data_IF_447352055918
#
_entry.id   IF_447352055918
#
_cell.length_a   1.000
_cell.length_b   1.000
_cell.length_c   1.000
_cell.angle_alpha   90.00
_cell.angle_beta   90.00
_cell.angle_gamma   90.00
#
_symmetry.space_group_name_H-M   'P 1'
#
loop_
_entity.id
_entity.type
_entity.pdbx_description
1 polymer ?
#
# COMPACT_ATOMS: atom_id res chain seq x y z
N UNK A 1 9.72 -11.75 -41.38
CA UNK A 1 10.08 -13.09 -41.19
C UNK A 1 10.11 -13.33 -39.54
N UNK A 2 9.53 -13.77 -38.75
CA UNK A 2 9.48 -14.96 -37.87
C UNK A 2 10.55 -16.19 -37.87
N UNK A 3 11.86 -16.22 -37.41
CA UNK A 3 12.30 -17.26 -37.34
C UNK A 3 11.95 -18.04 -35.72
N UNK A 4 11.41 -19.23 -35.96
CA UNK A 4 11.67 -20.01 -34.06
C UNK A 4 12.65 -20.70 -33.91
N UNK A 5 13.36 -20.72 -32.95
CA UNK A 5 13.86 -21.30 -32.65
C UNK A 5 13.99 -22.66 -31.15
N UNK A 6 13.74 -23.70 -31.35
CA UNK A 6 13.19 -24.47 -30.46
C UNK A 6 14.29 -24.75 -29.29
N UNK A 7 14.38 -24.91 -27.92
CA UNK A 7 15.63 -25.61 -26.88
C UNK A 7 14.68 -26.45 -26.36
N UNK A 8 15.79 -27.39 -26.89
CA UNK A 8 15.30 -28.65 -26.01
C UNK A 8 16.23 -29.01 -24.59
N UNK A 9 15.64 -28.68 -23.34
CA UNK A 9 16.04 -28.16 -22.13
C UNK A 9 16.06 -30.24 -21.65
N UNK A 10 17.35 -30.45 -21.36
CA UNK A 10 17.51 -31.47 -20.52
C UNK A 10 16.85 -31.87 -18.92
N UNK A 11 16.62 -30.39 -18.54
CA UNK A 11 16.79 -30.52 -16.71
C UNK A 11 15.40 -29.16 -16.61
N UNK A 12 14.57 -29.54 -16.01
CA UNK A 12 13.85 -28.20 -15.73
C UNK A 12 14.53 -27.01 -14.55
N UNK A 13 15.40 -27.98 -14.47
CA UNK A 13 15.89 -26.65 -13.27
C UNK A 13 16.78 -25.59 -13.96
N UNK A 14 17.16 -25.91 -15.30
CA UNK A 14 17.77 -25.07 -15.88
C UNK A 14 16.91 -23.89 -16.96
N UNK A 15 15.63 -24.10 -17.00
CA UNK A 15 14.64 -23.49 -17.46
C UNK A 15 14.61 -22.05 -17.09
N UNK A 16 14.59 -21.62 -15.72
CA UNK A 16 14.87 -20.12 -15.42
C UNK A 16 16.48 -19.37 -15.84
N UNK A 17 17.51 -20.68 -15.80
CA UNK A 17 18.90 -19.82 -15.96
C UNK A 17 18.54 -19.57 -18.01
N UNK A 18 18.25 -20.43 -18.42
CA UNK A 18 18.10 -20.39 -19.79
C UNK A 18 17.52 -18.67 -20.11
N UNK A 19 16.16 -19.07 -19.28
CA UNK A 19 15.63 -17.83 -19.54
C UNK A 19 15.76 -16.25 -18.75
N UNK A 20 17.11 -16.31 -18.30
CA UNK A 20 18.00 -15.13 -17.90
C UNK A 20 18.62 -14.61 -18.69
N UNK A 21 19.25 -16.00 -19.22
CA UNK A 21 20.20 -15.73 -20.66
C UNK A 21 19.74 -15.13 -21.61
N UNK A 22 18.34 -15.79 -22.21
CA UNK A 22 17.35 -15.34 -23.44
C UNK A 22 17.24 -13.99 -22.80
N UNK A 23 17.01 -13.33 -22.08
CA UNK A 23 16.66 -12.37 -21.38
C UNK A 23 17.28 -11.01 -21.69
N UNK A 24 18.76 -11.12 -21.23
CA UNK A 24 19.80 -10.99 -21.45
C UNK A 24 20.17 -10.15 -22.69
N UNK A 25 19.54 -10.61 -23.85
CA UNK A 25 19.21 -10.22 -25.27
C UNK A 25 18.29 -10.27 -25.68
N UNK A 26 17.06 -9.50 -24.93
CA UNK A 26 16.05 -9.49 -25.34
C UNK A 26 15.25 -8.17 -24.10
N UNK A 27 13.61 -8.33 -24.66
CA UNK A 27 13.28 -7.29 -23.59
C UNK A 27 12.98 -7.74 -22.34
N UNK A 28 13.99 -7.28 -21.41
CA UNK A 28 13.98 -8.29 -20.32
C UNK A 28 12.04 -8.67 -19.43
N UNK A 29 12.54 -9.85 -18.45
CA UNK A 29 11.89 -10.26 -18.04
C UNK A 29 11.65 -9.61 -16.28
N UNK A 30 10.08 -9.31 -16.42
CA UNK A 30 9.65 -8.66 -15.11
C UNK A 30 9.85 -9.50 -13.77
N UNK A 31 10.15 -9.07 -12.48
CA UNK A 31 10.91 -9.81 -11.81
C UNK A 31 9.74 -11.06 -11.45
N UNK A 32 8.56 -10.39 -11.02
CA UNK A 32 7.02 -11.32 -10.96
C UNK A 32 6.95 -12.73 -12.38
N UNK A 33 7.67 -12.70 -13.47
CA UNK A 33 7.91 -13.17 -14.41
C UNK A 33 8.94 -14.22 -14.11
N UNK A 34 10.39 -14.05 -13.46
CA UNK A 34 11.41 -14.89 -12.32
C UNK A 34 11.14 -15.50 -11.89
N UNK A 35 9.89 -14.87 -10.82
CA UNK A 35 9.41 -15.64 -9.56
C UNK A 35 8.06 -16.49 -10.01
N UNK A 36 7.73 -16.39 -11.04
CA UNK A 36 6.94 -17.03 -11.59
C UNK A 36 7.60 -18.82 -11.66
N UNK A 37 8.93 -18.09 -12.97
CA UNK A 37 9.62 -19.45 -13.58
C UNK A 37 10.16 -20.14 -11.98
N UNK A 38 10.59 -19.67 -11.13
CA UNK A 38 11.31 -20.04 -9.64
C UNK A 38 10.27 -20.80 -8.96
N UNK A 39 8.79 -20.75 -8.94
CA UNK A 39 7.77 -21.41 -8.09
C UNK A 39 7.48 -22.87 -9.17
N UNK A 40 6.83 -22.39 -10.12
CA UNK A 40 6.32 -23.30 -11.35
C UNK A 40 7.21 -24.34 -11.37
N UNK A 41 8.70 -23.78 -11.81
CA UNK A 41 9.82 -24.99 -12.20
C UNK A 41 9.86 -26.04 -10.46
N UNK A 42 9.18 -25.93 -9.81
CA UNK A 42 9.23 -26.74 -8.55
C UNK A 42 8.58 -27.62 -9.00
N UNK A 43 7.19 -27.39 -9.31
CA UNK A 43 6.39 -28.38 -9.47
C UNK A 43 6.60 -29.23 -11.33
N UNK A 44 5.63 -30.47 -10.69
CA UNK A 44 5.32 -31.63 -11.99
C UNK A 44 4.48 -31.05 -13.31
N UNK A 45 5.12 -31.51 -14.54
CA UNK A 45 4.02 -30.57 -15.04
C UNK A 45 2.40 -30.86 -15.44
N UNK A 46 2.19 -32.15 -15.08
CA UNK A 46 0.73 -32.58 -14.75
C UNK A 46 0.07 -31.60 -13.57
N UNK A 47 0.71 -31.19 -12.12
CA UNK A 47 0.73 -30.08 -11.41
C UNK A 47 -0.02 -28.88 -12.00
N UNK A 48 1.28 -28.26 -12.52
CA UNK A 48 1.11 -27.42 -13.59
C UNK A 48 -0.31 -26.92 -14.37
N UNK A 49 -0.44 -28.14 -15.16
CA UNK A 49 -1.04 -27.73 -16.36
C UNK A 49 -2.37 -27.94 -15.57
N UNK A 50 -2.49 -28.34 -14.36
CA UNK A 50 -4.35 -29.17 -14.09
C UNK A 50 -4.65 -27.84 -12.82
N UNK A 51 -3.53 -27.33 -12.19
CA UNK A 51 -3.80 -26.12 -11.33
C UNK A 51 -3.37 -25.09 -10.84
N UNK A 52 -2.31 -25.24 -10.81
CA UNK A 52 -0.79 -24.11 -10.47
C UNK A 52 -1.15 -22.73 -11.18
N UNK A 53 -1.04 -22.89 -12.42
CA UNK A 53 -0.64 -21.98 -13.94
C UNK A 53 -1.98 -21.60 -13.87
N UNK A 54 -3.37 -21.98 -13.21
CA UNK A 54 -4.15 -21.70 -13.90
C UNK A 54 -4.39 -20.65 -12.25
N UNK A 55 -4.38 -20.93 -11.29
CA UNK A 55 -4.08 -20.09 -9.45
C UNK A 55 -3.61 -18.88 -10.24
N UNK A 56 -2.46 -18.86 -10.94
CA UNK A 56 -1.40 -18.16 -11.48
C UNK A 56 -1.92 -16.82 -12.41
N UNK A 57 -2.30 -17.47 -13.43
CA UNK A 57 -3.21 -16.47 -14.46
C UNK A 57 -4.30 -15.20 -13.59
N UNK A 58 -5.05 -16.26 -13.34
CA UNK A 58 -6.34 -15.98 -12.23
C UNK A 58 -6.15 -14.75 -11.74
N UNK A 59 -5.26 -14.97 -10.90
CA UNK A 59 -4.44 -14.38 -9.75
C UNK A 59 -3.89 -12.73 -10.11
N UNK A 60 -2.59 -13.05 -10.99
CA UNK A 60 -2.13 -12.19 -11.53
C UNK A 60 -2.04 -11.57 -12.60
N UNK A 61 -2.60 -12.01 -13.44
CA UNK A 61 -2.84 -11.32 -15.08
C UNK A 61 -3.95 -10.15 -15.10
N UNK A 62 -5.00 -10.04 -13.83
CA UNK A 62 -5.47 -8.79 -13.95
C UNK A 62 -4.89 -7.57 -13.17
N UNK A 63 -3.94 -8.21 -12.28
CA UNK A 63 -2.86 -6.61 -11.82
C UNK A 63 -2.19 -6.59 -13.00
N UNK A 64 -1.15 -7.59 -13.83
CA UNK A 64 -0.59 -7.20 -14.66
C UNK A 64 -1.57 -6.46 -15.75
N UNK A 65 -2.80 -6.18 -16.06
CA UNK A 65 -3.73 -5.61 -17.42
C UNK A 65 -3.93 -4.47 -16.82
N UNK A 66 -4.02 -3.91 -15.49
CA UNK A 66 -3.66 -2.69 -14.98
C UNK A 66 -2.74 -1.92 -15.15
N UNK A 67 -1.62 -2.43 -14.67
CA UNK A 67 -0.36 -1.78 -14.97
C UNK A 67 1.25 -2.87 -15.10
N UNK A 68 1.90 -2.99 -15.81
CA UNK A 68 2.70 -4.41 -15.92
C UNK A 68 3.61 -4.38 -14.56
N UNK A 69 3.72 -3.08 -13.60
CA UNK A 69 4.42 -3.00 -12.46
C UNK A 69 3.39 -3.50 -11.56
N UNK A 70 2.19 -3.52 -11.38
CA UNK A 70 1.29 -4.36 -10.23
C UNK A 70 1.48 -5.79 -9.69
N UNK A 71 2.26 -6.47 -10.54
CA UNK A 71 2.45 -8.39 -10.14
C UNK A 71 3.67 -7.58 -9.40
N UNK A 72 4.58 -6.83 -9.18
CA UNK A 72 5.65 -6.80 -8.39
C UNK A 72 5.73 -5.68 -7.50
N UNK A 73 4.61 -4.72 -7.47
CA UNK A 73 3.54 -4.23 -6.01
C UNK A 73 2.98 -5.00 -4.96
N UNK A 74 2.53 -6.01 -5.89
CA UNK A 74 1.53 -6.80 -5.06
C UNK A 74 2.71 -7.57 -4.42
N UNK A 75 3.27 -8.40 -4.95
CA UNK A 75 4.50 -9.16 -4.34
C UNK A 75 5.16 -8.69 -3.15
N UNK A 76 5.95 -6.98 -3.27
CA UNK A 76 6.45 -6.57 -2.45
C UNK A 76 5.13 -6.56 -1.37
N UNK A 77 4.06 -5.56 -1.25
CA UNK A 77 3.30 -5.56 -0.12
C UNK A 77 2.72 -6.63 0.38
N UNK A 78 2.77 -8.23 -0.08
CA UNK A 78 2.49 -8.96 0.24
C UNK A 78 3.58 -9.44 1.11
N UNK A 79 4.67 -9.72 0.72
CA UNK A 79 5.72 -10.33 1.66
C UNK A 79 6.15 -9.48 2.90
N UNK A 80 5.89 -7.85 2.80
CA UNK A 80 6.38 -7.20 3.38
C UNK A 80 5.19 -7.16 4.82
N UNK A 81 4.07 -7.29 4.35
CA UNK A 81 2.86 -7.35 5.29
C UNK A 81 2.43 -8.42 6.27
N UNK A 82 3.11 -9.88 5.74
CA UNK A 82 2.86 -10.27 6.39
C UNK A 82 4.36 -11.34 7.25
N UNK A 83 5.43 -10.85 6.60
CA UNK A 83 6.76 -11.29 7.21
C UNK A 83 7.81 -10.19 7.42
N UNK A 84 7.74 -8.92 7.82
CA UNK A 84 8.46 -8.34 7.98
C UNK A 84 8.33 -7.16 9.47
N UNK A 85 8.98 -7.16 10.45
CA UNK A 85 8.83 -6.80 12.03
C UNK A 85 9.76 -5.41 12.12
N UNK A 86 10.98 -5.38 10.97
CA UNK A 86 11.85 -4.47 11.26
C UNK A 86 11.88 -3.83 9.97
N UNK A 87 12.56 -2.23 9.87
CA UNK A 87 13.04 -1.28 8.71
C UNK A 87 13.85 -2.21 8.46
N UNK A 88 14.90 -3.12 8.34
CA UNK A 88 15.49 -3.68 8.12
C UNK A 88 15.18 -4.83 6.85
N UNK A 89 14.34 -5.70 7.43
CA UNK A 89 13.03 -6.27 6.52
C UNK A 89 12.58 -6.30 5.83
N UNK A 90 11.84 -4.45 6.38
CA UNK A 90 11.21 -4.20 5.29
C UNK A 90 11.97 -3.47 3.93
N UNK A 91 13.12 -3.36 4.09
CA UNK A 91 14.08 -2.65 2.49
C UNK A 91 14.46 -4.04 2.03
N UNK A 92 14.71 -5.49 2.98
CA UNK A 92 15.36 -6.82 1.75
C UNK A 92 14.22 -6.78 0.83
N UNK A 93 12.84 -6.41 1.13
CA UNK A 93 11.47 -6.33 0.13
C UNK A 93 12.11 -5.20 -1.32
N UNK A 94 12.98 -4.07 -1.41
CA UNK A 94 12.21 -2.83 -2.14
C UNK A 94 13.47 -3.22 -3.58
N UNK A 95 14.44 -4.19 -3.56
CA UNK A 95 14.83 -4.23 -4.77
C UNK A 95 14.44 -5.88 -5.14
N UNK A 96 15.28 -6.70 -5.66
CA UNK A 96 14.86 -8.18 -6.33
C UNK A 96 14.09 -8.94 -5.78
N UNK A 97 13.20 -8.95 -5.05
CA UNK A 97 12.51 -9.87 -3.94
C UNK A 97 12.19 -11.28 -4.62
N UNK A 98 12.16 -11.88 -6.18
CA UNK A 98 12.09 -12.59 -6.67
C UNK A 98 13.31 -13.63 -6.06
N UNK A 99 14.24 -12.91 -5.82
CA UNK A 99 15.81 -13.41 -5.39
C UNK A 99 15.93 -13.77 -3.47
N UNK A 100 15.18 -12.43 -3.29
CA UNK A 100 15.79 -12.37 -1.49
C UNK A 100 14.37 -13.74 -0.97
N UNK A 101 13.61 -14.29 -1.47
CA UNK A 101 12.42 -15.05 -0.87
C UNK A 101 13.27 -16.27 -0.79
N UNK A 102 14.30 -16.94 -1.34
CA UNK A 102 15.27 -17.78 -1.68
C UNK A 102 16.10 -17.66 -0.65
N UNK A 103 17.16 -16.75 -0.48
CA UNK A 103 17.77 -16.33 0.84
C UNK A 103 17.56 -17.05 1.87
N UNK A 104 18.90 -17.44 2.31
CA UNK A 104 19.43 -17.96 3.73
C UNK A 104 18.70 -17.21 5.01
N UNK A 105 18.04 -15.80 4.88
CA UNK A 105 17.19 -15.31 5.39
C UNK A 105 16.05 -15.41 5.48
N UNK A 106 15.28 -15.38 3.94
CA UNK A 106 13.94 -15.57 4.02
C UNK A 106 13.27 -16.66 3.85
N UNK A 107 14.35 -17.67 3.45
CA UNK A 107 14.04 -19.29 3.06
C UNK A 107 13.25 -20.00 4.28
N UNK A 108 14.11 -20.06 5.55
CA UNK A 108 13.56 -20.41 6.80
C UNK A 108 12.33 -20.02 6.81
N UNK A 109 11.64 -19.04 6.63
CA UNK A 109 10.33 -18.07 6.73
C UNK A 109 9.23 -18.47 6.06
N UNK A 110 9.89 -18.65 4.63
CA UNK A 110 8.56 -18.43 3.54
C UNK A 110 8.40 -19.33 3.27
N UNK A 111 9.53 -20.61 3.43
CA UNK A 111 9.50 -21.94 2.90
C UNK A 111 9.51 -22.23 1.51
N UNK A 112 10.06 -21.53 0.32
CA UNK A 112 9.43 -21.72 -0.91
C UNK A 112 10.73 -22.30 -1.76
N UNK A 113 11.81 -22.41 -1.52
CA UNK A 113 13.15 -22.70 -1.98
C UNK A 113 13.36 -24.07 -2.14
N UNK A 114 12.80 -25.07 -2.68
CA UNK A 114 13.27 -26.53 -2.85
C UNK A 114 12.22 -27.06 -2.43
N UNK A 115 11.19 -26.93 -2.31
CA UNK A 115 10.09 -26.91 -1.93
C UNK A 115 8.70 -27.28 -1.96
N UNK A 116 8.31 -27.90 -3.24
CA UNK A 116 6.84 -28.11 -4.13
C UNK A 116 5.88 -27.79 -3.13
N UNK A 117 5.92 -28.79 -1.99
CA UNK A 117 4.33 -28.38 -0.74
C UNK A 117 4.05 -26.84 -0.30
N UNK A 118 5.35 -26.13 -0.01
CA UNK A 118 5.39 -24.80 0.31
C UNK A 118 5.01 -23.64 -1.09
N UNK A 119 5.38 -24.24 -2.10
CA UNK A 119 4.87 -23.89 -3.28
C UNK A 119 3.41 -23.82 -3.47
N UNK A 120 3.05 -25.32 -3.76
CA UNK A 120 1.98 -25.35 -3.14
C UNK A 120 0.52 -24.44 -2.58
N UNK A 121 1.02 -24.57 -1.36
CA UNK A 121 0.36 -23.81 0.18
C UNK A 121 0.39 -22.75 -0.28
N UNK A 122 1.63 -21.87 -0.58
CA UNK A 122 1.43 -20.25 -0.98
C UNK A 122 0.90 -19.84 -2.02
N UNK A 123 1.05 -20.35 -2.89
CA UNK A 123 -0.10 -20.13 -4.21
C UNK A 123 -1.38 -20.15 -4.26
N UNK A 124 -1.88 -21.41 -3.47
CA UNK A 124 -3.31 -21.66 -3.09
C UNK A 124 -4.12 -20.49 -2.33
N UNK A 125 -3.25 -20.77 -1.18
CA UNK A 125 -3.36 -19.90 0.33
C UNK A 125 -3.14 -18.45 0.48
N UNK A 126 -1.99 -18.18 0.06
CA UNK A 126 -2.11 -16.63 -0.18
C UNK A 126 -2.11 -16.05 -1.74
N UNK A 127 -1.66 -16.69 -2.63
CA UNK A 127 -1.75 -15.41 -3.96
C UNK A 127 -3.36 -16.02 -4.42
N UNK A 128 -4.10 -16.63 -4.27
CA UNK A 128 -5.41 -16.98 -4.54
C UNK A 128 -6.22 -16.54 -3.66
N UNK A 129 -5.81 -15.86 -2.39
CA UNK A 129 -6.52 -14.86 -1.81
C UNK A 129 -5.95 -13.55 -1.60
N UNK A 130 -4.81 -13.26 -1.73
CA UNK A 130 -4.69 -12.08 -1.97
C UNK A 130 -4.54 -11.20 -2.60
N UNK A 131 -4.01 -11.50 -3.88
CA UNK A 131 -4.30 -10.68 -5.39
C UNK A 131 -5.59 -10.73 -5.74
N UNK A 132 -7.02 -10.74 -5.50
CA UNK A 132 -7.92 -10.53 -5.61
C UNK A 132 -8.35 -9.52 -4.37
N UNK A 133 -8.22 -9.26 -3.19
CA UNK A 133 -7.87 -8.40 -2.50
C UNK A 133 -7.59 -7.27 -2.68
N UNK A 134 -5.64 -7.47 -3.08
CA UNK A 134 -5.31 -6.20 -3.67
C UNK A 134 -5.63 -5.46 -4.62
N UNK A 135 -6.17 -6.22 -6.23
CA UNK A 135 -7.19 -5.65 -7.04
C UNK A 135 -8.11 -5.16 -6.50
N UNK A 136 -8.54 -5.35 -5.29
CA UNK A 136 -10.13 -4.65 -5.05
C UNK A 136 -9.55 -3.12 -4.02
N UNK A 137 -8.75 -3.41 -3.87
CA UNK A 137 -7.55 -2.12 -3.45
C UNK A 137 -7.92 -0.87 -4.01
N UNK A 138 -6.86 -2.24 -4.93
CA UNK A 138 -6.36 -0.68 -6.27
C UNK A 138 -7.92 -0.46 -6.67
N UNK A 139 -8.86 -1.02 -7.38
CA UNK A 139 -10.29 -0.50 -7.89
C UNK A 139 -10.90 0.59 -6.92
N UNK A 140 -10.71 0.18 -5.11
CA UNK A 140 -11.29 1.39 -4.85
C UNK A 140 -10.50 2.32 -3.94
N UNK A 141 -9.59 2.77 -4.55
CA UNK A 141 -8.74 4.04 -4.73
C UNK A 141 -8.64 4.90 -5.87
N UNK A 142 -9.40 3.98 -6.96
CA UNK A 142 -9.82 4.81 -8.10
C UNK A 142 -10.99 5.43 -8.18
N UNK A 143 -11.89 4.94 -7.72
CA UNK A 143 -13.46 5.25 -7.28
C UNK A 143 -13.71 5.96 -6.31
N UNK A 144 -13.94 7.49 -7.02
CA UNK A 144 -14.49 8.83 -6.12
C UNK A 144 -15.73 8.44 -5.41
N UNK A 145 -15.94 9.05 -4.36
CA UNK A 145 -17.41 8.63 -3.32
C UNK A 145 -16.87 9.40 -2.13
N UNK A 146 -18.27 9.81 -1.36
CA UNK A 146 -18.31 9.97 0.24
C UNK A 146 -17.39 8.76 0.95
N UNK A 147 -17.09 9.33 1.96
CA UNK A 147 -16.92 8.03 2.51
C UNK A 147 -15.41 6.62 2.24
N UNK A 148 -15.39 7.22 0.95
CA UNK A 148 -14.41 6.02 0.46
C UNK A 148 -12.51 6.52 0.86
N UNK A 149 -12.42 6.26 1.67
CA UNK A 149 -10.97 6.53 2.46
C UNK A 149 -9.73 6.08 1.46
N UNK A 150 -10.32 4.87 0.58
CA UNK A 150 -9.25 4.06 0.25
C UNK A 150 -8.63 5.13 -1.31
N UNK A 151 -9.71 6.09 -1.62
CA UNK A 151 -9.71 6.57 -2.48
C UNK A 151 -8.83 8.20 -2.37
N UNK A 152 -9.29 8.66 -1.09
CA UNK A 152 -8.87 9.79 -0.12
C UNK A 152 -7.44 9.85 -0.28
N UNK A 153 -7.07 8.75 0.20
CA UNK A 153 -5.14 7.97 0.78
C UNK A 153 -4.85 8.35 -0.65
N UNK A 154 -4.86 7.60 -1.37
CA UNK A 154 -4.15 7.36 -3.14
C UNK A 154 -4.20 8.48 -3.47
N UNK A 155 -5.50 8.60 -4.24
CA UNK A 155 -5.66 9.84 -5.74
C UNK A 155 -6.11 11.13 -4.72
N UNK A 156 -6.08 11.60 -3.41
CA UNK A 156 -5.99 12.69 -3.21
C UNK A 156 -4.73 12.87 -2.53
N UNK A 157 -4.07 12.40 -1.55
CA UNK A 157 -3.00 12.38 -0.58
C UNK A 157 -1.51 11.73 -0.99
N UNK A 158 -1.88 10.98 -1.92
CA UNK A 158 -0.42 10.37 -2.97
C UNK A 158 -0.12 9.20 -1.71
N UNK A 159 -0.53 8.75 -1.06
CA UNK A 159 -0.11 7.81 0.35
C UNK A 159 -1.29 6.04 0.07
N UNK A 160 -0.10 5.39 -1.10
CA UNK A 160 -0.55 4.19 -1.26
C UNK A 160 -0.23 2.64 0.00
N UNK A 161 0.44 3.33 0.73
CA UNK A 161 1.47 2.58 1.77
C UNK A 161 -0.40 1.71 2.66
N UNK A 162 -1.53 2.65 2.31
CA UNK A 162 -2.63 1.73 3.24
C UNK A 162 -2.99 0.50 2.58
N UNK A 163 -1.97 0.15 1.39
CA UNK A 163 -2.43 -1.37 0.93
C UNK A 163 -1.60 -2.43 1.73
N UNK A 164 -0.61 -2.07 2.11
CA UNK A 164 0.06 -2.46 2.95
C UNK A 164 -0.33 -3.14 4.03
N UNK A 165 -1.08 -1.93 5.19
CA UNK A 165 -1.50 -2.13 6.64
C UNK A 165 -2.90 -2.95 6.48
N UNK A 166 -4.20 -2.73 5.28
CA UNK A 166 -4.91 -3.82 4.69
C UNK A 166 -4.42 -5.25 4.55
N UNK A 167 -3.32 -5.70 3.89
CA UNK A 167 -2.77 -7.16 3.30
C UNK A 167 -2.45 -7.37 5.26
N UNK A 168 -1.91 -6.90 6.05
CA UNK A 168 -1.63 -7.16 7.24
C UNK A 168 -2.36 -7.50 8.15
N UNK A 169 -3.88 -6.80 7.83
CA UNK A 169 -4.72 -6.32 9.29
C UNK A 169 -5.56 -7.58 8.28
N UNK A 170 -5.86 -8.45 7.36
CA UNK A 170 -6.77 -9.38 6.80
C UNK A 170 -5.79 -10.61 6.59
N UNK A 171 -6.59 -11.66 6.74
CA UNK A 171 -6.22 -12.81 6.66
C UNK A 171 -6.47 -14.18 6.04
N UNK A 172 -5.89 -14.78 5.42
CA UNK A 172 -7.07 -15.76 4.47
C UNK A 172 -8.02 -16.38 4.98
N UNK A 173 -9.08 -15.90 4.62
CA UNK A 173 -10.53 -16.50 5.01
C UNK A 173 -11.48 -15.66 5.81
N UNK A 174 -11.45 -14.61 5.78
CA UNK A 174 -10.73 -13.70 7.08
C UNK A 174 -12.63 -13.10 6.53
N UNK A 175 -13.40 -14.02 7.02
CA UNK A 175 -15.07 -12.61 7.31
C UNK A 175 -15.14 -11.48 7.49
N UNK A 176 -14.46 -10.77 8.09
CA UNK A 176 -14.54 -9.39 8.22
C UNK A 176 -13.60 -8.29 7.13
N UNK A 177 -13.49 -9.08 6.10
CA UNK A 177 -12.49 -8.46 5.46
C UNK A 177 -12.90 -6.96 4.96
N UNK A 178 -14.27 -6.82 4.52
CA UNK A 178 -14.64 -5.67 4.05
C UNK A 178 -15.18 -4.71 4.97
N UNK A 179 -15.31 -5.20 6.07
CA UNK A 179 -15.20 -4.25 7.42
C UNK A 179 -13.71 -3.75 8.00
N UNK A 180 -12.56 -4.23 7.64
CA UNK A 180 -10.99 -4.30 8.17
C UNK A 180 -10.41 -3.64 7.01
N UNK A 181 -11.11 -3.65 5.62
CA UNK A 181 -10.82 -2.50 4.51
C UNK A 181 -11.00 -1.14 4.56
N UNK A 182 -12.37 -1.29 5.40
CA UNK A 182 -12.92 0.15 5.83
C UNK A 182 -12.53 1.08 6.82
N UNK A 183 -12.03 0.08 8.14
CA UNK A 183 -11.40 0.50 9.18
C UNK A 183 -10.30 1.01 8.72
N UNK A 184 -9.15 0.08 8.63
CA UNK A 184 -7.82 0.60 8.37
C UNK A 184 -7.59 1.53 7.53
N UNK A 185 -8.79 1.59 6.03
CA UNK A 185 -8.26 3.19 5.42
C UNK A 185 -8.78 4.31 5.99
N UNK A 186 -10.08 3.90 7.12
CA UNK A 186 -10.32 4.88 7.46
C UNK A 186 -9.26 5.72 8.32
N UNK A 187 -8.85 5.04 9.25
CA UNK A 187 -7.79 4.79 10.25
C UNK A 187 -6.16 5.42 9.90
N UNK A 188 -6.04 5.37 8.73
CA UNK A 188 -4.57 5.76 8.00
C UNK A 188 -4.91 7.04 7.68
N UNK A 189 -6.33 7.45 6.96
CA UNK A 189 -6.50 8.62 6.92
C UNK A 189 -6.60 9.63 8.12
N UNK A 190 -7.37 9.37 9.46
CA UNK A 190 -7.26 9.86 10.51
C UNK A 190 -5.53 10.06 11.11
N UNK A 191 -4.67 9.15 11.12
CA UNK A 191 -3.40 9.03 11.79
C UNK A 191 -2.89 10.03 10.65
N UNK A 192 -3.13 10.55 9.01
CA UNK A 192 -2.02 10.91 8.50
C UNK A 192 -2.77 12.36 8.64
N UNK A 193 -4.09 12.47 8.82
CA UNK A 193 -4.52 14.05 8.71
C UNK A 193 -4.28 14.63 9.85
N UNK A 194 -4.39 14.03 11.40
CA UNK A 194 -3.98 14.48 12.16
C UNK A 194 -2.47 14.64 12.77
N UNK A 195 -1.24 13.95 12.60
CA UNK A 195 -0.17 14.56 12.49
C UNK A 195 0.39 15.82 11.42
N UNK A 196 -0.69 15.97 10.70
CA UNK A 196 -0.47 17.10 10.03
C UNK A 196 -1.11 18.00 10.84
N UNK A 197 -2.04 18.28 11.25
CA UNK A 197 -2.68 19.11 11.86
C UNK A 197 -2.37 19.36 12.66
N UNK A 198 -1.37 18.71 14.02
CA UNK A 198 -0.62 19.01 15.20
C UNK A 198 0.61 19.54 14.63
N UNK A 199 0.93 19.89 13.56
CA UNK A 199 2.50 19.76 13.23
C UNK A 199 3.51 18.71 13.53
N UNK A 200 3.16 17.72 13.71
CA UNK A 200 3.56 16.17 14.31
C UNK A 200 4.39 15.75 12.56
N UNK A 201 3.66 15.59 11.84
CA UNK A 201 4.05 14.90 10.53
C UNK A 201 5.57 15.10 9.98
N UNK A 202 6.11 13.84 9.52
CA UNK A 202 7.76 13.83 8.91
C UNK A 202 7.49 12.74 7.88
N UNK A 203 7.93 12.75 6.98
CA UNK A 203 7.81 11.83 6.15
C UNK A 203 8.67 10.21 6.79
N UNK A 204 10.10 10.20 7.46
CA UNK A 204 10.88 9.32 7.89
C UNK A 204 9.70 9.24 8.76
N UNK A 205 9.53 9.62 10.25
CA UNK A 205 8.66 9.22 11.27
C UNK A 205 7.27 8.63 11.06
N UNK A 206 7.19 9.27 9.52
CA UNK A 206 5.64 8.56 9.57
C UNK A 206 5.85 6.92 8.55
N UNK A 207 7.31 6.85 7.77
CA UNK A 207 7.81 5.54 7.51
C UNK A 207 7.47 4.50 8.40
N UNK A 208 8.10 5.25 9.38
CA UNK A 208 8.55 4.10 10.87
C UNK A 208 6.84 3.75 11.28
N UNK A 209 6.48 4.82 11.55
CA UNK A 209 5.17 4.67 12.56
C UNK A 209 4.16 3.07 11.15
N UNK A 210 4.24 4.04 9.59
CA UNK A 210 3.82 2.13 9.25
C UNK A 210 4.35 0.68 9.28
N UNK A 211 5.83 0.89 9.26
CA UNK A 211 6.36 -0.07 9.71
C UNK A 211 6.20 -0.78 11.10
N UNK A 212 5.47 -0.48 12.17
CA UNK A 212 5.37 -0.49 13.78
C UNK A 212 3.68 -0.64 13.43
N UNK A 213 3.26 -0.18 12.92
CA UNK A 213 1.65 -0.43 12.51
C UNK A 213 1.26 -1.81 11.86
N UNK A 214 2.23 -2.01 10.49
CA UNK A 214 2.01 -3.27 9.98
C UNK A 214 2.23 -4.47 10.72
N UNK A 215 3.57 -4.44 11.60
CA UNK A 215 3.59 -5.71 13.01
C UNK A 215 1.95 -5.73 13.91
N UNK A 216 1.87 -4.64 14.35
CA UNK A 216 0.91 -4.09 15.25
C UNK A 216 -1.12 -4.86 14.47
N UNK A 217 -1.07 -4.54 13.19
CA UNK A 217 -2.13 -5.01 12.66
C UNK A 217 -2.53 -6.22 12.11
N UNK A 218 -0.92 -7.18 12.04
CA UNK A 218 -1.35 -8.50 11.49
C UNK A 218 -2.00 -9.58 11.85
N UNK A 219 -3.31 -9.71 11.41
CA UNK A 219 -4.33 -10.51 11.38
C UNK A 219 -5.29 -10.20 12.75
N UNK A 220 -5.07 -9.09 13.30
CA UNK A 220 -5.73 -8.82 14.58
C UNK A 220 -7.26 -8.51 14.04
N UNK A 221 -8.05 -8.37 14.95
CA UNK A 221 -9.43 -8.12 14.98
C UNK A 221 -9.67 -6.55 14.89
N UNK A 222 -11.38 -6.14 14.68
CA UNK A 222 -11.14 -4.75 14.10
C UNK A 222 -10.97 -4.30 15.39
N UNK A 223 -10.93 -4.41 17.00
CA UNK A 223 -10.51 -3.86 18.21
C UNK A 223 -9.56 -3.76 17.87
N UNK A 224 -8.51 -4.49 17.95
CA UNK A 224 -6.96 -4.81 18.17
C UNK A 224 -6.39 -3.37 16.62
N UNK A 225 -7.25 -3.73 15.59
CA UNK A 225 -6.93 -3.04 14.70
C UNK A 225 -6.88 -1.20 15.03
N UNK A 226 -8.36 -1.08 15.38
CA UNK A 226 -8.04 0.48 16.43
C UNK A 226 -7.59 0.71 17.50
N UNK A 227 -7.37 -0.24 18.13
CA UNK A 227 -6.41 0.13 19.38
C UNK A 227 -5.33 0.09 18.84
N UNK A 228 -4.03 -0.32 17.68
CA UNK A 228 -2.74 -0.27 17.29
C UNK A 228 -2.64 1.06 16.49
N UNK A 229 -3.80 1.61 16.10
CA UNK A 229 -3.70 2.83 15.68
C UNK A 229 -4.01 4.21 16.39
N UNK A 230 -4.76 4.25 17.57
CA UNK A 230 -4.97 4.90 18.52
C UNK A 230 -3.88 4.97 19.13
N UNK A 231 -3.00 4.22 19.66
CA UNK A 231 -1.82 3.99 20.49
C UNK A 231 -0.56 4.34 19.58
N UNK A 232 -0.52 3.74 18.10
CA UNK A 232 0.61 4.70 17.58
C UNK A 232 0.35 6.12 17.21
N UNK A 233 -1.05 6.79 16.94
CA UNK A 233 -1.29 8.08 16.68
C UNK A 233 -0.82 8.74 18.29
N UNK A 234 -0.92 8.44 19.45
CA UNK A 234 -0.50 9.49 20.32
C UNK A 234 1.05 8.72 20.81
N UNK A 235 1.67 7.95 20.69
CA UNK A 235 2.98 7.87 20.34
C UNK A 235 3.52 8.64 19.50
N UNK A 236 3.32 8.88 18.40
CA UNK A 236 3.59 9.95 17.10
C UNK A 236 3.76 11.07 17.67
N UNK A 237 2.53 11.88 17.92
CA UNK A 237 2.60 13.20 18.22
C UNK A 237 3.53 13.35 19.63
N UNK A 238 3.14 12.56 20.54
CA UNK A 238 3.95 12.76 21.33
C UNK A 238 5.23 12.71 21.50
N UNK A 239 5.50 12.22 20.74
CA UNK A 239 7.50 11.89 19.77
C UNK A 239 7.71 13.42 19.65
N UNK A 240 6.89 14.00 18.59
CA UNK A 240 7.14 15.24 17.88
C UNK A 240 7.05 16.31 18.80
N UNK A 241 5.68 16.01 19.24
CA UNK A 241 5.60 17.53 20.39
C UNK A 241 6.74 17.64 21.69
N UNK A 242 7.70 16.53 21.90
CA UNK A 242 8.46 16.33 22.97
C UNK A 242 7.29 16.38 24.37
N UNK A 243 6.38 16.15 24.18
CA UNK A 243 5.43 16.07 25.93
C UNK A 243 4.71 14.56 25.29
N UNK A 244 3.81 14.37 26.64
CA UNK A 244 2.89 13.36 26.67
C UNK A 244 1.71 14.11 26.13
N UNK A 245 1.01 12.73 25.40
CA UNK A 245 -0.35 13.27 25.04
C UNK A 245 -1.30 12.46 24.87
N UNK A 246 -2.41 12.27 25.73
CA UNK A 246 -3.28 10.79 26.00
C UNK A 246 -4.89 12.00 24.90
N UNK A 247 -4.70 12.63 24.83
CA UNK A 247 -5.88 12.99 23.80
C UNK A 247 -5.32 13.56 22.48
N UNK A 248 -5.20 12.81 20.96
CA UNK A 248 -4.98 13.69 20.20
C UNK A 248 -6.17 15.00 19.53
N UNK A 249 -6.90 14.86 19.87
CA UNK A 249 -8.02 16.20 20.02
C UNK A 249 -7.59 17.15 21.08
N UNK A 250 -6.93 17.80 21.62
CA UNK A 250 -6.44 18.37 22.47
C UNK A 250 -6.40 19.53 21.78
N UNK A 251 -6.71 20.76 22.34
CA UNK A 251 -6.72 22.43 21.58
C UNK A 251 -5.41 22.73 21.45
N UNK A 252 -4.67 22.39 22.62
CA UNK A 252 -3.41 23.01 22.37
C UNK A 252 -2.41 22.40 21.38
N UNK A 253 -2.82 21.06 20.97
CA UNK A 253 -2.08 20.52 19.75
C UNK A 253 -2.46 21.14 18.52
N UNK A 254 -3.21 21.99 18.52
CA UNK A 254 -3.83 23.12 17.13
C UNK A 254 -3.31 24.10 17.17
N UNK A 255 -3.00 24.61 18.21
CA UNK A 255 -2.76 26.23 18.33
C UNK A 255 -1.78 26.74 16.91
N UNK A 256 -0.98 26.05 16.46
CA UNK A 256 0.59 26.11 16.07
C UNK A 256 -0.47 25.44 14.00
N UNK A 257 -1.49 25.99 13.92
CA UNK A 257 -1.72 25.40 12.68
C UNK A 257 -1.47 26.50 11.86
N UNK A 258 -0.54 26.77 10.91
CA UNK A 258 0.02 27.82 10.25
C UNK A 258 0.26 27.58 8.85
N UNK A 259 1.12 28.19 8.10
CA UNK A 259 1.41 28.34 6.59
C UNK A 259 2.43 27.18 6.39
N UNK A 260 2.77 26.35 7.43
CA UNK A 260 3.68 24.99 7.24
C UNK A 260 3.08 24.02 6.20
N UNK A 261 1.29 23.87 6.79
CA UNK A 261 0.82 22.69 6.28
C UNK A 261 0.94 22.70 4.47
N UNK A 262 1.34 21.27 3.95
CA UNK A 262 1.71 21.34 2.61
C UNK A 262 0.35 21.65 1.67
N UNK A 263 0.51 22.45 0.61
CA UNK A 263 -1.28 23.04 0.34
C UNK A 263 -1.30 22.34 -0.41
N UNK A 264 -1.14 20.80 -0.96
CA UNK A 264 -2.39 19.63 -1.08
C UNK A 264 -2.86 19.16 0.13
N UNK A 265 -2.17 19.05 0.82
CA UNK A 265 -3.06 18.82 2.50
C UNK A 265 -3.98 20.17 3.01
N UNK A 266 -3.49 21.13 2.93
CA UNK A 266 -4.44 22.19 2.90
C UNK A 266 -6.17 21.89 2.03
N UNK A 267 -5.58 21.91 0.84
CA UNK A 267 -6.92 21.61 0.04
C UNK A 267 -7.64 20.40 0.31
N UNK A 268 -6.65 19.01 0.68
CA UNK A 268 -7.81 18.17 0.75
C UNK A 268 -8.41 18.20 1.81
N UNK A 269 -8.22 18.99 3.23
CA UNK A 269 -8.55 19.38 4.29
C UNK A 269 -9.93 20.21 4.07
N UNK A 270 -10.12 21.24 3.47
CA UNK A 270 -10.44 21.88 3.07
C UNK A 270 -11.81 21.69 2.41
N UNK A 271 -11.28 20.99 1.34
CA UNK A 271 -12.65 20.04 0.38
C UNK A 271 -13.13 19.18 1.12
N UNK A 272 -12.53 18.61 2.58
CA UNK A 272 -13.13 17.32 3.54
C UNK A 272 -14.69 18.27 4.08
N UNK A 273 -14.00 19.48 5.00
CA UNK A 273 -14.88 20.40 5.57
C UNK A 273 -15.97 21.08 4.66
N UNK A 274 -16.11 21.39 3.16
CA UNK A 274 -17.09 21.77 2.34
C UNK A 274 -17.82 20.95 2.55
N UNK A 275 -17.48 19.45 1.81
CA UNK A 275 -18.22 18.23 1.80
C UNK A 275 -19.18 18.37 3.26
N UNK A 276 -18.69 18.21 4.32
CA UNK A 276 -18.67 17.80 5.37
C UNK A 276 -20.03 19.30 5.91
N UNK A 277 -20.26 20.65 5.62
CA UNK A 277 -20.97 21.19 5.73
C UNK A 277 -21.88 21.38 4.74
N UNK A 278 -21.35 20.84 3.30
CA UNK A 278 -22.58 21.12 2.14
C UNK A 278 -23.49 19.79 2.06
N UNK A 279 -23.10 18.93 3.00
CA UNK A 279 -23.82 17.50 3.07
C UNK A 279 -24.91 18.08 3.90
N UNK A 280 -24.68 18.38 5.66
CA UNK A 280 -25.46 18.92 6.46
C UNK A 280 -26.47 20.30 6.11
N UNK A 281 -26.10 20.94 4.99
CA UNK A 281 -26.52 22.34 4.41
C UNK A 281 -27.52 22.08 3.41
N UNK A 282 -27.46 20.58 2.82
CA UNK A 282 -28.05 20.17 1.56
C UNK A 282 -27.31 21.14 0.35
N UNK A 283 -26.48 21.49 0.33
CA UNK A 283 -26.14 21.93 -0.87
C UNK A 283 -25.45 21.29 -1.65
N UNK A 284 -24.85 21.75 -2.52
CA UNK A 284 -24.02 20.96 -4.07
C UNK A 284 -22.62 21.46 -4.04
N UNK A 285 -22.15 20.59 -3.59
CA UNK A 285 -20.37 21.00 -3.49
C UNK A 285 -19.90 19.84 -4.85
N UNK A 286 -18.61 20.57 -5.27
CA UNK A 286 -17.62 20.26 -6.24
C UNK A 286 -16.79 18.81 -5.66
N UNK A 287 -16.75 18.42 -6.65
CA UNK A 287 -16.12 16.69 -6.71
C UNK A 287 -14.72 16.89 -5.87
N UNK A 288 -14.25 16.09 -4.78
CA UNK A 288 -12.94 16.45 -4.23
C UNK A 288 -11.92 16.32 -5.19
N UNK A 289 -12.02 15.33 -6.45
CA UNK A 289 -10.56 15.26 -6.71
C UNK A 289 -10.33 16.87 -7.80
N UNK A 290 -11.43 17.41 -7.72
CA UNK A 290 -11.10 19.34 -8.77
C UNK A 290 -11.10 19.81 -7.58
N UNK A 291 -11.37 19.65 -6.29
CA UNK A 291 -11.04 20.69 -5.23
C UNK A 291 -9.27 20.43 -4.55
N UNK A 292 -8.59 19.30 -4.91
CA UNK A 292 -7.67 18.83 -4.25
C UNK A 292 -6.80 19.17 -5.36
N UNK A 293 -6.64 18.89 -6.42
CA UNK A 293 -5.66 18.56 -7.98
C UNK A 293 -5.20 19.97 -8.24
N UNK A 294 -3.87 20.34 -8.01
CA UNK A 294 -3.68 21.65 -8.87
C UNK A 294 -3.52 21.91 -10.17
N UNK A 295 -3.97 22.43 -10.68
CA UNK A 295 -4.26 22.80 -12.68
C UNK A 295 -3.20 24.06 -12.95
N UNK A 296 -2.24 24.49 -12.07
CA UNK A 296 -1.36 25.29 -12.49
C UNK A 296 -2.44 26.74 -12.27
N UNK A 297 -1.80 27.94 -12.65
CA UNK A 297 -1.67 28.95 -12.26
C UNK A 297 -3.39 29.72 -12.23
N UNK A 298 -3.65 29.20 -13.31
CA UNK A 298 -5.01 29.52 -14.32
C UNK A 298 -6.37 28.62 -14.04
N UNK A 299 -6.25 27.23 -13.69
CA UNK A 299 -7.58 26.42 -13.28
C UNK A 299 -6.94 25.45 -11.82
N UNK A 300 -7.94 25.43 -11.44
CA UNK A 300 -8.11 24.86 -9.60
C UNK A 300 -8.47 25.65 -8.78
N UNK A 301 -8.57 25.26 -7.41
CA UNK A 301 -8.97 26.10 -6.40
C UNK A 301 -7.92 26.11 -5.66
N UNK A 302 -7.66 27.93 -5.35
CA UNK A 302 -6.30 28.24 -4.64
C UNK A 302 -6.85 28.12 -3.10
N UNK A 303 -5.58 28.43 -2.37
CA UNK A 303 -5.59 28.82 -1.00
C UNK A 303 -5.50 29.99 -0.91
N UNK A 304 -6.62 30.44 -0.57
CA UNK A 304 -6.48 32.03 0.12
C UNK A 304 -6.58 32.87 1.10
N UNK A 305 -5.53 33.69 1.50
CA UNK A 305 -5.51 34.25 2.72
C UNK A 305 -6.14 35.14 3.01
N UNK A 306 -6.95 35.35 4.30
CA UNK A 306 -8.03 36.60 4.48
C UNK A 306 -6.95 38.07 4.91
N UNK A 307 -6.06 37.41 5.62
CA UNK A 307 -5.21 38.62 5.72
C UNK A 307 -3.93 38.37 4.53
N UNK A 308 -3.27 39.02 3.96
CA UNK A 308 -2.16 38.83 3.48
C UNK A 308 -0.61 38.39 4.26
N UNK A 309 0.22 37.53 3.68
CA UNK A 309 1.05 36.91 4.28
C UNK A 309 2.51 37.77 4.25
N UNK A 310 2.40 38.77 5.38
CA UNK A 310 3.56 39.51 5.52
C UNK A 310 3.56 39.87 6.96
N UNK A 311 4.90 40.20 7.60
CA UNK A 311 5.12 40.38 8.87
C UNK A 311 4.69 41.11 9.82
N UNK A 312 3.50 41.94 9.32
CA UNK A 312 2.33 42.41 10.16
C UNK A 312 1.37 41.37 10.10
N UNK A 313 0.97 41.09 9.73
CA UNK A 313 -0.29 39.99 9.78
C UNK A 313 0.30 38.78 10.40
N UNK A 314 1.56 38.59 10.34
CA UNK A 314 2.25 37.26 11.34
C UNK A 314 2.37 37.51 12.81
N UNK A 315 2.24 38.65 13.02
CA UNK A 315 2.08 39.29 14.50
C UNK A 315 0.74 39.45 15.25
N UNK A 316 -0.21 38.97 14.36
CA UNK A 316 -1.88 39.24 14.70
C UNK A 316 -2.27 37.68 15.01
#
# INVERSE_FOLDING_TARGET
>A
RIELVELHLANSRDVAMVFEVINDRGEKLQPYEVFKGELLGQLTKEEIDSTYYGIWINSINPLQSRDNAEPDRFFRYLFRSKHTDTRQDYRDFDGEYQRIVFSKKWDPVLQLKRNPDGVKQFLREEVDWYAPLYLKLLTLSEKGGMGNYAYFNVRLNRLDRQHLLVLSAVQVGDPYRDEKIRLVTRLFDRHFSLLQLTGSYNSNSFTESIIALNTALRDGTTAEIQAAFDSQLLADISKAQGISVDDPYQWTLFRNIGYELGSRFIRYFFARLDHFIGERAKLRVDYYYNMVRSQGRKYGYHVEHILANNAENRAL
#
